data_IF_119889976550
#
_entry.id   IF_119889976550
#
_cell.length_a   1.000
_cell.length_b   1.000
_cell.length_c   1.000
_cell.angle_alpha   90.00
_cell.angle_beta   90.00
_cell.angle_gamma   90.00
#
_symmetry.space_group_name_H-M   'P 1'
#
loop_
_entity.id
_entity.type
_entity.pdbx_description
1 polymer ?
#
# COMPACT_ATOMS: atom_id res chain seq x y z
N UNK A 1 61.70 -13.51 58.35
CA UNK A 1 61.05 -13.66 57.30
C UNK A 1 59.34 -14.11 57.00
N UNK A 2 58.30 -13.22 57.12
CA UNK A 2 56.75 -13.75 56.98
C UNK A 2 56.31 -14.54 55.93
N UNK A 3 55.70 -15.64 56.83
CA UNK A 3 54.91 -16.29 55.55
C UNK A 3 53.56 -15.69 55.24
N UNK A 4 53.20 -15.21 54.33
CA UNK A 4 52.01 -15.06 54.52
C UNK A 4 51.21 -15.90 54.05
N UNK A 5 50.48 -16.80 54.94
CA UNK A 5 49.25 -17.67 54.89
C UNK A 5 48.35 -17.06 54.50
N UNK A 6 47.71 -17.30 52.75
CA UNK A 6 46.53 -16.98 52.16
C UNK A 6 45.46 -17.91 52.64
N UNK A 7 44.95 -17.44 53.87
CA UNK A 7 43.58 -18.43 53.87
C UNK A 7 42.79 -18.65 52.86
N UNK A 8 42.89 -19.73 52.13
CA UNK A 8 41.71 -20.10 51.42
C UNK A 8 40.01 -20.09 52.33
N UNK A 9 39.58 -19.29 52.13
CA UNK A 9 38.38 -19.70 52.49
C UNK A 9 37.65 -20.04 51.43
N UNK A 10 37.53 -21.54 51.15
CA UNK A 10 36.55 -22.37 50.57
C UNK A 10 35.22 -21.83 51.01
N UNK A 11 34.37 -21.06 50.09
CA UNK A 11 33.22 -20.90 50.64
C UNK A 11 32.14 -22.06 50.87
N UNK A 12 31.82 -22.91 51.51
CA UNK A 12 31.23 -23.90 51.74
C UNK A 12 30.02 -23.38 50.89
N UNK A 13 30.20 -24.00 49.59
CA UNK A 13 28.36 -24.11 49.46
C UNK A 13 27.12 -23.91 50.00
N UNK A 14 26.34 -23.11 50.20
CA UNK A 14 25.15 -22.69 51.13
C UNK A 14 24.20 -24.06 50.07
N UNK A 15 23.96 -25.55 50.47
CA UNK A 15 23.36 -26.59 50.24
C UNK A 15 21.87 -25.90 49.71
N UNK A 16 21.84 -25.52 48.04
CA UNK A 16 20.43 -25.28 47.19
C UNK A 16 20.70 -24.22 46.97
N UNK A 17 21.20 -23.38 46.94
CA UNK A 17 21.66 -21.88 46.25
C UNK A 17 22.74 -22.10 45.46
N UNK A 18 22.79 -21.17 44.13
CA UNK A 18 23.62 -21.22 43.03
C UNK A 18 24.44 -19.57 42.84
N UNK A 19 25.24 -19.32 42.32
CA UNK A 19 25.56 -17.75 42.08
C UNK A 19 25.52 -17.95 40.43
N UNK A 20 25.21 -16.96 40.12
CA UNK A 20 25.87 -16.81 38.63
C UNK A 20 26.38 -14.53 38.24
N UNK A 21 26.90 -15.16 37.33
CA UNK A 21 28.32 -13.63 37.43
C UNK A 21 28.16 -13.43 35.82
N UNK A 22 27.81 -12.32 35.30
CA UNK A 22 27.96 -12.06 33.68
C UNK A 22 29.18 -12.00 33.76
N UNK A 23 30.05 -12.17 32.83
CA UNK A 23 31.36 -12.33 32.21
C UNK A 23 31.85 -11.29 32.59
N UNK A 24 33.17 -10.59 32.73
CA UNK A 24 33.56 -9.71 33.50
C UNK A 24 33.31 -9.11 34.62
N UNK A 25 33.39 -8.02 34.85
CA UNK A 25 33.16 -7.14 36.45
C UNK A 25 31.78 -6.71 35.98
N UNK A 26 30.92 -8.07 35.43
CA UNK A 26 29.52 -7.83 35.75
C UNK A 26 28.55 -7.83 36.49
N UNK A 27 27.38 -8.38 36.66
CA UNK A 27 26.12 -8.65 37.82
C UNK A 27 26.80 -9.68 37.90
N UNK A 28 26.20 -9.88 39.52
CA UNK A 28 25.95 -11.03 39.78
C UNK A 28 24.50 -11.20 40.35
N UNK A 29 23.87 -12.57 40.74
CA UNK A 29 22.70 -12.95 41.51
C UNK A 29 22.86 -14.78 42.37
N UNK A 30 22.14 -14.63 43.38
CA UNK A 30 21.97 -15.84 43.37
C UNK A 30 20.84 -16.09 43.47
N UNK A 31 20.44 -17.24 42.91
CA UNK A 31 19.20 -18.21 42.69
C UNK A 31 18.93 -19.53 43.47
N UNK A 32 18.15 -19.70 43.73
CA UNK A 32 17.56 -20.78 44.60
C UNK A 32 17.87 -22.10 43.82
N UNK A 33 18.58 -23.07 43.78
CA UNK A 33 18.60 -24.48 43.11
C UNK A 33 17.49 -24.94 42.49
N UNK A 34 16.14 -24.89 43.18
CA UNK A 34 14.84 -25.45 43.15
C UNK A 34 14.14 -24.71 42.07
N UNK A 35 14.23 -23.25 42.34
CA UNK A 35 13.66 -22.39 40.67
C UNK A 35 14.55 -22.81 39.52
N UNK A 36 15.33 -23.50 39.56
CA UNK A 36 15.76 -23.56 38.35
C UNK A 36 15.80 -25.27 37.92
N UNK A 37 14.31 -24.89 36.93
CA UNK A 37 13.63 -26.23 36.15
C UNK A 37 13.75 -26.50 35.25
N UNK A 38 14.13 -27.29 34.00
CA UNK A 38 14.01 -27.53 32.68
C UNK A 38 13.05 -26.60 31.61
N UNK A 39 11.98 -26.60 32.82
CA UNK A 39 10.62 -25.90 32.29
C UNK A 39 10.67 -24.13 32.43
N UNK A 40 11.83 -23.82 32.84
CA UNK A 40 11.92 -22.57 33.20
C UNK A 40 12.96 -21.62 32.31
N UNK A 41 14.00 -22.59 32.37
CA UNK A 41 15.49 -22.38 31.60
C UNK A 41 16.14 -24.22 31.61
N UNK A 42 15.92 -24.72 29.97
CA UNK A 42 17.03 -26.25 29.90
C UNK A 42 18.23 -25.29 29.90
N UNK A 43 18.62 -23.98 29.58
CA UNK A 43 20.08 -23.59 29.66
C UNK A 43 20.30 -23.29 30.54
N UNK A 44 19.98 -23.23 31.63
CA UNK A 44 20.54 -22.76 32.91
C UNK A 44 20.81 -23.99 33.60
N UNK A 45 20.18 -24.62 34.00
CA UNK A 45 19.87 -26.37 34.39
C UNK A 45 21.11 -26.69 33.41
N UNK A 46 21.13 -26.77 32.35
CA UNK A 46 22.53 -27.67 31.32
C UNK A 46 23.64 -26.98 32.09
N UNK A 47 23.85 -25.78 31.99
CA UNK A 47 24.86 -25.02 32.55
C UNK A 47 25.40 -25.74 34.10
N UNK A 48 24.60 -26.32 35.34
CA UNK A 48 24.51 -26.33 36.48
C UNK A 48 24.80 -27.87 36.65
N UNK A 49 24.22 -28.95 35.48
CA UNK A 49 24.16 -29.98 35.49
C UNK A 49 25.63 -30.95 35.25
N UNK A 50 26.27 -29.64 34.46
CA UNK A 50 27.54 -30.40 34.07
C UNK A 50 26.92 -31.82 33.16
N UNK A 51 26.15 -32.12 32.45
CA UNK A 51 25.96 -33.55 31.75
C UNK A 51 27.49 -33.62 30.77
N UNK A 52 27.77 -34.64 30.72
CA UNK A 52 28.92 -34.82 29.46
C UNK A 52 27.89 -35.44 28.55
N UNK A 53 26.73 -34.78 28.16
CA UNK A 53 26.15 -35.42 26.84
C UNK A 53 26.64 -33.91 25.88
N UNK A 54 27.26 -34.82 24.48
CA UNK A 54 27.68 -34.39 23.42
C UNK A 54 27.00 -32.69 22.82
N UNK A 55 27.72 -32.02 23.38
CA UNK A 55 26.74 -30.29 22.63
C UNK A 55 25.72 -29.68 23.68
N UNK A 56 25.82 -30.03 25.00
CA UNK A 56 25.45 -29.24 26.36
C UNK A 56 26.43 -28.28 26.65
N UNK A 57 26.08 -27.37 26.27
CA UNK A 57 26.70 -25.73 27.09
C UNK A 57 27.03 -26.72 28.37
N UNK A 58 28.44 -26.65 28.23
CA UNK A 58 28.98 -26.53 30.25
C UNK A 58 29.13 -25.24 30.51
N UNK A 59 29.20 -25.17 31.72
CA UNK A 59 28.95 -24.03 32.23
C UNK A 59 30.76 -23.60 32.62
N UNK A 60 31.17 -22.39 32.26
CA UNK A 60 32.30 -21.83 33.03
C UNK A 60 32.04 -21.32 34.24
N UNK A 61 33.02 -21.95 35.43
CA UNK A 61 32.93 -21.44 36.73
C UNK A 61 34.46 -20.82 37.48
N UNK A 62 34.35 -19.52 37.54
CA UNK A 62 35.11 -19.07 38.03
C UNK A 62 36.01 -19.06 39.52
N UNK A 63 36.60 -18.69 39.64
CA UNK A 63 37.60 -19.06 40.87
C UNK A 63 37.23 -18.83 41.81
N UNK A 64 36.05 -17.96 42.17
CA UNK A 64 34.89 -18.26 43.42
C UNK A 64 33.97 -19.51 43.11
N UNK A 65 34.06 -20.65 42.11
CA UNK A 65 32.66 -21.20 41.77
C UNK A 65 31.95 -20.60 41.39
N UNK A 66 31.45 -19.25 41.12
CA UNK A 66 30.19 -19.06 40.27
C UNK A 66 30.35 -19.23 39.05
N UNK A 67 28.80 -19.35 38.32
CA UNK A 67 28.54 -20.05 37.10
C UNK A 67 28.84 -18.60 36.20
N UNK A 68 29.82 -18.66 34.98
CA UNK A 68 29.72 -17.34 34.35
C UNK A 68 28.55 -17.38 33.32
N UNK A 69 28.31 -16.15 32.88
CA UNK A 69 26.75 -16.54 31.85
C UNK A 69 27.78 -15.20 30.63
N UNK A 70 27.48 -15.79 29.40
CA UNK A 70 27.79 -14.87 28.23
C UNK A 70 26.37 -14.47 28.09
N UNK A 71 26.80 -13.20 27.51
CA UNK A 71 25.90 -11.81 27.19
C UNK A 71 26.83 -10.45 27.44
N UNK A 72 25.79 -9.20 26.85
CA UNK A 72 25.56 -8.03 27.26
C UNK A 72 25.77 -7.98 28.85
N UNK A 73 26.36 -7.04 29.64
CA UNK A 73 26.09 -7.22 31.07
C UNK A 73 25.19 -5.58 31.38
N UNK A 74 23.82 -5.78 30.55
CA UNK A 74 22.84 -4.88 31.23
C UNK A 74 22.51 -5.14 32.65
N UNK A 75 22.97 -4.54 33.68
CA UNK A 75 22.11 -5.03 34.84
C UNK A 75 20.45 -5.34 35.12
N UNK A 76 19.77 -4.68 34.02
CA UNK A 76 18.54 -4.69 34.51
C UNK A 76 18.07 -5.88 33.84
N UNK A 77 18.58 -5.69 32.23
CA UNK A 77 18.15 -7.02 31.57
C UNK A 77 18.90 -8.44 32.97
N UNK A 78 19.55 -8.45 33.44
CA UNK A 78 20.17 -9.37 33.91
C UNK A 78 19.16 -9.97 35.32
N UNK A 79 18.74 -8.68 35.92
CA UNK A 79 17.70 -8.40 37.43
C UNK A 79 16.74 -8.67 37.13
N UNK A 80 16.05 -8.46 35.64
CA UNK A 80 15.05 -8.93 35.46
C UNK A 80 14.88 -10.84 34.70
N UNK A 81 16.45 -11.39 33.93
CA UNK A 81 16.24 -12.79 33.75
C UNK A 81 16.12 -13.46 35.47
N UNK A 82 16.72 -13.19 36.34
CA UNK A 82 16.75 -13.18 37.96
C UNK A 82 15.33 -13.42 38.03
N UNK A 83 14.60 -12.34 37.93
CA UNK A 83 13.49 -12.07 38.91
C UNK A 83 12.04 -12.89 37.85
N UNK A 84 12.93 -13.10 36.94
CA UNK A 84 11.54 -14.23 36.09
C UNK A 84 11.90 -15.62 36.42
N UNK A 85 12.81 -16.10 36.73
CA UNK A 85 13.59 -17.85 36.75
C UNK A 85 12.95 -17.90 38.27
N UNK A 86 13.28 -17.09 39.37
CA UNK A 86 12.82 -16.87 40.84
C UNK A 86 11.06 -16.79 40.78
N UNK A 87 10.14 -16.46 40.25
CA UNK A 87 9.15 -16.39 39.96
C UNK A 87 8.36 -17.69 38.60
N UNK A 88 9.52 -18.73 38.89
CA UNK A 88 8.95 -19.60 37.70
C UNK A 88 8.50 -19.83 36.14
N UNK A 89 9.31 -18.55 35.82
CA UNK A 89 9.09 -18.33 34.41
C UNK A 89 8.34 -17.25 34.38
N UNK A 90 7.53 -16.25 34.90
CA UNK A 90 6.83 -15.11 34.70
C UNK A 90 6.80 -14.18 35.09
N UNK A 91 6.86 -13.19 33.73
CA UNK A 91 7.12 -12.00 34.36
C UNK A 91 5.32 -11.44 33.99
N UNK A 92 5.34 -9.96 34.21
CA UNK A 92 4.02 -9.30 34.57
C UNK A 92 4.33 -7.74 33.99
N UNK A 93 3.32 -7.18 33.40
CA UNK A 93 3.79 -5.92 32.30
C UNK A 93 4.01 -4.79 33.45
N UNK A 94 3.70 -4.65 34.40
CA UNK A 94 4.14 -3.28 35.29
C UNK A 94 6.19 -3.95 35.59
N UNK A 95 5.93 -5.17 35.67
CA UNK A 95 7.30 -5.21 36.12
C UNK A 95 8.52 -4.97 35.26
N UNK A 96 8.33 -5.69 33.65
CA UNK A 96 8.76 -4.94 33.10
C UNK A 96 9.24 -3.48 32.71
N UNK A 97 8.22 -2.77 32.86
CA UNK A 97 8.13 -1.50 32.79
C UNK A 97 8.89 -0.37 33.91
N UNK A 98 9.08 -1.63 35.01
CA UNK A 98 9.63 -0.46 35.89
C UNK A 98 10.99 -1.09 36.46
N UNK A 99 11.46 -2.44 35.78
CA UNK A 99 12.81 -3.17 35.66
C UNK A 99 13.88 -2.66 34.40
N UNK A 100 13.11 -2.06 33.08
CA UNK A 100 13.53 -1.92 32.14
C UNK A 100 13.72 -0.33 32.01
N UNK A 101 14.52 0.34 32.46
CA UNK A 101 14.03 2.12 31.57
C UNK A 101 14.29 2.46 30.71
N UNK A 102 15.06 1.59 29.51
CA UNK A 102 15.24 1.95 28.31
C UNK A 102 15.47 0.85 27.15
N UNK A 103 15.40 1.34 26.38
CA UNK A 103 15.33 0.32 24.84
C UNK A 103 16.31 -0.23 24.69
N UNK A 104 17.54 -0.46 25.47
CA UNK A 104 18.93 -1.26 25.03
C UNK A 104 18.74 -2.22 26.19
N UNK A 105 18.06 -1.70 27.97
CA UNK A 105 18.06 -2.82 28.71
C UNK A 105 16.49 -3.58 27.86
N UNK A 106 15.51 -3.48 27.09
CA UNK A 106 14.72 -3.75 26.88
C UNK A 106 14.86 -4.98 25.75
N UNK A 107 16.01 -4.40 24.42
CA UNK A 107 16.23 -5.17 23.72
C UNK A 107 17.29 -6.68 24.27
N UNK A 108 17.93 -5.94 25.23
CA UNK A 108 19.01 -7.16 25.88
C UNK A 108 18.18 -8.45 26.41
N UNK A 109 16.99 -8.21 27.43
CA UNK A 109 16.27 -8.36 27.95
C UNK A 109 15.62 -10.04 27.15
N UNK A 110 14.96 -9.06 25.51
CA UNK A 110 14.55 -9.92 24.92
C UNK A 110 15.77 -11.01 24.50
N UNK A 111 17.15 -10.66 23.82
CA UNK A 111 18.18 -11.30 23.58
C UNK A 111 18.46 -12.59 24.68
N UNK A 112 18.18 -12.39 26.09
CA UNK A 112 18.48 -13.07 27.02
C UNK A 112 17.57 -14.55 27.20
N UNK A 113 16.21 -13.55 26.95
CA UNK A 113 14.81 -14.62 27.08
C UNK A 113 14.87 -15.86 26.25
N UNK A 114 15.37 -15.39 24.55
CA UNK A 114 15.91 -16.61 23.92
C UNK A 114 16.90 -17.29 24.13
N UNK A 115 18.33 -16.64 24.54
CA UNK A 115 19.08 -17.17 24.67
C UNK A 115 19.41 -18.56 26.00
N UNK A 116 18.84 -18.02 26.44
CA UNK A 116 18.54 -18.99 27.83
C UNK A 116 16.86 -19.41 27.78
N UNK A 117 16.77 -19.72 26.84
CA UNK A 117 14.89 -20.41 26.20
C UNK A 117 14.16 -19.91 27.44
N UNK A 118 14.39 -19.11 27.96
CA UNK A 118 12.89 -18.51 28.83
C UNK A 118 11.29 -19.17 28.63
N UNK A 119 10.49 -19.25 29.13
CA UNK A 119 9.06 -19.79 28.70
C UNK A 119 8.33 -19.04 27.76
N UNK A 120 7.67 -19.41 26.47
CA UNK A 120 7.33 -18.40 25.87
C UNK A 120 6.57 -17.44 26.01
N UNK A 121 5.59 -17.88 27.27
CA UNK A 121 4.80 -16.82 27.88
C UNK A 121 5.94 -15.78 28.60
N UNK A 122 7.01 -16.11 29.18
CA UNK A 122 7.71 -14.67 29.34
C UNK A 122 8.30 -13.82 27.96
N UNK A 123 8.56 -14.47 27.15
CA UNK A 123 8.94 -14.22 25.58
C UNK A 123 8.18 -13.23 25.02
N UNK A 124 6.76 -13.90 24.66
CA UNK A 124 5.63 -13.12 24.61
C UNK A 124 5.28 -11.87 25.38
N UNK A 125 5.46 -11.43 27.04
CA UNK A 125 5.31 -10.52 27.54
C UNK A 125 6.50 -8.96 27.39
N UNK A 126 7.51 -9.99 27.06
CA UNK A 126 8.88 -9.10 26.70
C UNK A 126 8.50 -8.42 25.41
N UNK A 127 7.89 -8.74 24.27
CA UNK A 127 7.90 -8.50 22.92
C UNK A 127 6.93 -7.79 22.91
N UNK A 128 5.65 -8.10 23.60
CA UNK A 128 4.61 -7.42 23.35
C UNK A 128 5.10 -5.69 24.32
N UNK A 129 5.89 -6.17 25.67
CA UNK A 129 6.52 -4.60 25.99
C UNK A 129 6.93 -4.09 24.98
N UNK A 130 7.84 -4.53 24.16
CA UNK A 130 8.91 -3.86 23.02
C UNK A 130 7.88 -3.09 22.03
N UNK A 131 7.03 -3.91 21.45
CA UNK A 131 6.65 -3.35 20.46
C UNK A 131 5.25 -2.35 20.80
N UNK A 132 5.13 -2.31 22.25
CA UNK A 132 3.85 -1.35 22.59
C UNK A 132 4.42 0.08 23.04
N UNK A 133 6.24 0.00 22.92
CA UNK A 133 6.73 1.66 23.54
C UNK A 133 7.85 1.42 22.72
N UNK A 134 8.08 1.07 21.38
CA UNK A 134 9.32 0.59 20.42
C UNK A 134 9.75 2.07 20.36
N UNK A 135 10.95 2.58 20.87
CA UNK A 135 10.90 4.41 20.42
C UNK A 135 12.97 4.18 20.74
N UNK A 136 13.00 4.32 19.37
CA UNK A 136 14.57 5.26 18.65
C UNK A 136 14.47 6.62 19.43
N UNK A 137 16.23 6.43 18.93
CA UNK A 137 16.58 8.02 18.91
C UNK A 137 16.78 7.76 17.09
N UNK A 138 16.05 8.95 16.63
CA UNK A 138 15.82 9.48 15.13
C UNK A 138 17.32 9.08 14.69
N UNK A 139 17.48 8.52 13.70
CA UNK A 139 19.00 8.07 12.95
C UNK A 139 19.47 6.82 13.69
N UNK A 140 18.94 5.91 14.77
CA UNK A 140 19.64 4.99 15.25
C UNK A 140 20.16 3.80 15.01
N UNK A 141 21.29 3.26 15.34
CA UNK A 141 21.72 2.27 14.62
C UNK A 141 20.22 1.06 14.19
N UNK A 142 21.13 0.51 13.45
CA UNK A 142 20.01 -0.80 12.46
C UNK A 142 20.18 -1.81 13.66
N UNK A 143 18.41 -2.27 14.06
CA UNK A 143 18.46 -2.81 14.50
C UNK A 143 17.60 -4.45 14.05
N UNK A 144 18.34 -5.53 13.55
CA UNK A 144 18.08 -6.55 12.92
C UNK A 144 17.44 -7.21 13.97
N UNK A 145 15.81 -7.23 14.06
CA UNK A 145 15.25 -8.12 14.56
C UNK A 145 15.30 -9.91 14.79
N UNK A 146 15.49 -10.24 13.80
CA UNK A 146 16.23 -11.63 13.23
C UNK A 146 16.78 -12.35 14.48
N UNK A 147 17.97 -11.17 14.97
CA UNK A 147 18.47 -11.70 16.03
C UNK A 147 18.40 -11.06 17.48
N UNK A 148 16.63 -10.45 18.16
CA UNK A 148 16.28 -10.52 18.81
C UNK A 148 15.94 -11.69 19.59
N UNK A 149 15.14 -12.58 18.89
CA UNK A 149 14.81 -13.61 19.70
C UNK A 149 13.14 -13.49 19.99
N UNK A 150 12.73 -12.65 19.39
CA UNK A 150 11.16 -12.05 19.71
C UNK A 150 10.09 -13.75 19.06
N UNK A 151 9.14 -13.24 19.96
CA UNK A 151 8.36 -14.26 20.42
C UNK A 151 7.31 -14.11 19.04
N UNK A 152 7.47 -15.84 18.30
CA UNK A 152 6.97 -15.94 16.57
C UNK A 152 5.46 -16.75 17.20
N UNK A 153 4.94 -16.47 18.43
CA UNK A 153 3.46 -17.09 18.54
C UNK A 153 2.75 -15.97 18.49
N UNK A 154 1.39 -16.80 18.20
CA UNK A 154 0.23 -15.76 18.16
C UNK A 154 0.52 -14.80 18.98
N UNK A 155 0.29 -13.58 18.86
CA UNK A 155 0.03 -12.34 20.07
C UNK A 155 -1.37 -11.35 19.38
N UNK A 156 -2.11 -11.42 20.74
CA UNK A 156 -3.23 -10.24 20.91
C UNK A 156 -2.73 -9.10 21.51
N UNK A 157 -2.53 -8.22 20.69
CA UNK A 157 -2.41 -6.56 21.13
C UNK A 157 -3.22 -5.47 20.66
N UNK A 158 -3.86 -4.89 21.54
CA UNK A 158 -4.33 -3.40 21.43
C UNK A 158 -3.67 -2.66 20.33
N UNK A 159 -2.35 -1.94 20.71
CA UNK A 159 -1.59 -1.40 19.92
C UNK A 159 0.30 -1.42 19.46
N UNK A 160 0.35 -1.15 18.68
CA UNK A 160 1.55 -1.43 18.54
C UNK A 160 2.64 0.05 17.88
N UNK A 161 3.75 0.33 18.99
CA UNK A 161 3.98 1.99 18.11
C UNK A 161 5.71 1.86 17.90
N UNK A 162 5.73 1.86 16.38
CA UNK A 162 7.33 2.04 16.52
C UNK A 162 7.54 3.47 16.36
N UNK A 163 8.20 4.15 16.47
CA UNK A 163 8.68 5.53 16.34
C UNK A 163 10.42 5.69 16.58
N UNK A 164 11.10 6.53 15.43
CA UNK A 164 12.15 6.44 15.25
C UNK A 164 13.37 5.71 15.47
N UNK A 165 12.64 4.56 14.44
CA UNK A 165 13.49 3.28 14.89
C UNK A 165 14.22 3.16 13.50
N UNK A 166 15.25 2.37 13.27
CA UNK A 166 15.60 2.05 11.82
C UNK A 166 15.64 -0.08 11.80
N UNK A 167 14.69 -0.65 11.30
CA UNK A 167 14.33 -2.06 11.77
C UNK A 167 14.73 -2.80 10.85
N UNK A 168 15.13 -3.85 10.82
CA UNK A 168 15.19 -5.25 9.72
C UNK A 168 14.86 -5.92 10.15
N UNK A 169 14.01 -6.63 9.46
CA UNK A 169 13.15 -8.54 9.76
C UNK A 169 12.53 -8.68 10.41
N UNK A 170 11.89 -7.18 11.09
CA UNK A 170 11.11 -8.09 11.70
C UNK A 170 9.20 -8.15 11.27
N UNK A 171 9.11 -9.88 11.54
CA UNK A 171 8.33 -10.68 11.58
C UNK A 171 6.95 -10.73 12.72
N UNK A 172 5.84 -10.28 12.73
CA UNK A 172 4.56 -10.63 13.18
C UNK A 172 3.92 -11.71 12.62
N UNK A 173 4.35 -12.85 11.99
CA UNK A 173 3.52 -13.73 11.65
C UNK A 173 2.33 -14.21 12.53
N UNK A 174 1.59 -14.41 11.97
CA UNK A 174 0.09 -14.76 13.00
C UNK A 174 -0.36 -13.84 14.02
N UNK A 175 0.42 -12.45 13.93
CA UNK A 175 -0.29 -11.25 15.23
C UNK A 175 -1.74 -11.03 14.97
N UNK A 176 -2.13 -10.59 16.40
CA UNK A 176 -3.12 -9.88 15.88
C UNK A 176 -3.08 -8.44 16.03
N UNK A 177 -2.88 -7.61 15.88
CA UNK A 177 -2.84 -6.05 16.47
C UNK A 177 -3.82 -5.26 16.32
N UNK A 178 -4.40 -4.32 17.33
CA UNK A 178 -5.42 -3.88 16.45
C UNK A 178 -5.13 -1.98 15.81
N UNK A 179 -4.17 -1.72 16.60
CA UNK A 179 -3.86 -0.40 16.30
C UNK A 179 -2.12 -0.62 15.88
N UNK A 180 -1.55 -0.13 14.65
CA UNK A 180 -0.21 -0.28 14.27
C UNK A 180 0.31 1.24 13.93
N UNK A 181 1.17 2.03 14.72
CA UNK A 181 1.51 3.32 14.16
C UNK A 181 3.11 2.97 13.94
N UNK A 182 3.35 3.83 13.21
CA UNK A 182 5.04 3.78 12.34
C UNK A 182 5.05 5.38 12.31
N UNK A 183 6.17 5.86 13.00
CA UNK A 183 6.43 7.39 12.76
C UNK A 183 7.76 7.14 12.81
N UNK A 184 8.45 8.00 12.06
CA UNK A 184 10.06 8.72 11.65
C UNK A 184 10.61 6.92 11.40
N UNK A 185 10.27 6.10 10.80
CA UNK A 185 10.90 5.22 11.30
C UNK A 185 11.37 4.27 9.46
N UNK A 186 12.40 3.83 9.63
CA UNK A 186 13.51 2.75 8.13
C UNK A 186 12.54 1.65 8.74
N UNK A 187 12.31 1.32 7.95
CA UNK A 187 12.35 -0.41 8.14
C UNK A 187 12.65 -0.91 6.67
N UNK A 188 13.42 -1.96 6.80
CA UNK A 188 13.38 -2.93 5.49
C UNK A 188 13.10 -4.42 5.61
N UNK A 189 13.21 -4.73 4.54
CA UNK A 189 12.50 -6.51 4.82
C UNK A 189 11.81 -6.52 5.76
N UNK A 190 10.89 -5.92 6.21
CA UNK A 190 10.11 -6.48 7.39
C UNK A 190 8.41 -7.10 7.12
N UNK A 191 8.00 -7.96 7.34
CA UNK A 191 6.93 -8.67 7.27
C UNK A 191 5.77 -9.07 8.36
N UNK A 192 4.66 -8.27 7.98
CA UNK A 192 3.78 -7.77 8.62
C UNK A 192 2.25 -8.45 8.74
N UNK A 193 2.68 -9.84 8.49
CA UNK A 193 1.40 -10.88 8.16
C UNK A 193 0.71 -10.87 8.90
N UNK A 194 -0.10 -9.76 9.59
CA UNK A 194 -0.86 -9.31 10.32
C UNK A 194 -2.55 -10.00 10.47
N UNK A 195 -2.41 -11.61 10.78
CA UNK A 195 -3.86 -12.52 10.74
C UNK A 195 -4.84 -11.66 11.90
N UNK A 196 -5.75 -11.01 11.09
CA UNK A 196 -7.36 -10.51 11.48
C UNK A 196 -7.16 -9.37 12.93
N UNK A 197 -7.55 -8.37 12.86
CA UNK A 197 -7.98 -7.33 13.29
C UNK A 197 -6.51 -6.05 13.29
N UNK A 198 -6.11 -6.00 12.20
CA UNK A 198 -5.61 -4.75 12.12
C UNK A 198 -6.92 -3.43 11.69
N UNK A 199 -7.77 -3.09 12.48
CA UNK A 199 -7.72 -2.01 12.41
C UNK A 199 -7.63 -0.79 11.50
N UNK A 200 -6.71 -0.34 11.93
CA UNK A 200 -5.76 0.79 11.49
C UNK A 200 -4.36 0.44 11.81
N UNK A 201 -3.39 0.75 10.30
CA UNK A 201 -2.08 1.51 10.19
C UNK A 201 -1.73 2.51 9.95
N UNK A 202 -0.98 3.05 10.93
CA UNK A 202 -0.73 4.49 10.42
C UNK A 202 0.89 4.77 10.40
N UNK A 203 0.97 5.70 9.37
CA UNK A 203 2.53 5.43 8.84
C UNK A 203 2.90 7.22 8.31
N UNK A 204 3.46 7.52 9.03
CA UNK A 204 4.26 9.03 9.19
C UNK A 204 5.49 9.43 9.23
N UNK A 205 6.05 10.36 8.01
CA UNK A 205 7.52 10.59 7.83
C UNK A 205 8.59 9.30 8.10
N UNK A 206 7.88 8.20 7.76
CA UNK A 206 8.67 6.81 7.29
C UNK A 206 8.83 6.58 6.27
N UNK A 207 10.31 5.50 6.20
CA UNK A 207 10.42 4.68 4.72
C UNK A 207 10.39 3.12 5.09
N UNK A 208 9.76 2.78 4.13
CA UNK A 208 9.13 1.59 4.36
C UNK A 208 9.83 0.68 3.20
N UNK A 209 10.81 -0.09 3.09
CA UNK A 209 11.27 -0.69 1.75
C UNK A 209 11.19 -2.53 2.16
N UNK A 210 10.68 -2.94 0.53
CA UNK A 210 10.08 -4.21 1.19
C UNK A 210 8.89 -4.77 2.14
N UNK A 211 8.30 -3.88 2.53
CA UNK A 211 7.39 -4.26 3.82
C UNK A 211 6.20 -4.54 2.93
N UNK A 212 5.67 -5.84 3.93
CA UNK A 212 4.44 -6.81 3.44
C UNK A 212 3.17 -6.58 4.47
N UNK A 213 2.59 -5.65 4.40
CA UNK A 213 1.29 -5.39 5.15
C UNK A 213 0.57 -6.63 4.55
N UNK A 214 0.37 -7.86 5.04
CA UNK A 214 -0.47 -9.21 4.48
C UNK A 214 -1.39 -9.40 5.62
N UNK A 215 -3.21 -9.63 4.84
CA UNK A 215 -3.76 -9.82 6.05
C UNK A 215 -4.59 -9.10 6.71
N UNK A 216 -6.05 -8.58 6.50
CA UNK A 216 -6.79 -8.18 7.16
C UNK A 216 -6.87 -6.56 7.74
N UNK A 217 -6.02 -5.78 7.07
CA UNK A 217 -5.69 -4.50 7.53
C UNK A 217 -7.34 -3.81 6.87
N UNK A 218 -8.39 -2.64 7.78
CA UNK A 218 -9.40 -2.27 7.67
C UNK A 218 -9.14 -1.22 6.58
N UNK A 219 -8.05 -0.20 7.71
CA UNK A 219 -7.72 1.24 6.98
C UNK A 219 -6.12 0.94 6.82
N UNK A 220 -5.26 1.68 5.81
CA UNK A 220 -4.17 2.27 5.99
C UNK A 220 -3.93 3.72 6.11
N UNK A 221 -3.27 4.47 6.48
CA UNK A 221 -3.08 5.48 6.70
C UNK A 221 -1.59 6.11 6.07
N UNK A 222 -1.19 6.87 5.06
CA UNK A 222 0.30 7.14 4.34
C UNK A 222 0.44 8.36 4.49
N UNK A 223 0.82 9.56 5.56
CA UNK A 223 0.96 10.59 5.60
C UNK A 223 2.39 11.04 5.85
N UNK A 224 2.50 12.51 5.37
CA UNK A 224 3.81 13.08 6.06
C UNK A 224 5.23 12.98 5.70
N UNK A 225 4.84 12.93 4.21
CA UNK A 225 6.31 12.63 3.30
C UNK A 225 6.80 11.48 3.53
N UNK A 226 5.90 10.08 3.67
CA UNK A 226 6.19 9.13 3.83
C UNK A 226 6.79 8.31 2.36
N UNK A 227 7.66 7.63 2.72
CA UNK A 227 8.03 7.37 1.21
C UNK A 227 7.78 5.41 1.24
N UNK A 228 7.17 4.57 0.09
CA UNK A 228 7.15 3.58 0.29
C UNK A 228 7.56 2.65 -1.15
N UNK A 229 8.89 1.93 -0.30
CA UNK A 229 9.53 1.18 -1.96
C UNK A 229 9.29 -0.37 -2.11
N UNK A 230 8.45 -0.74 -2.66
CA UNK A 230 8.92 -2.29 -3.01
C UNK A 230 7.76 -3.10 -2.03
N UNK A 231 6.78 -2.26 -1.74
CA UNK A 231 5.88 -2.55 -0.25
C UNK A 231 4.49 -3.54 -1.12
N UNK A 232 3.99 -4.13 -0.60
CA UNK A 232 3.08 -5.24 -0.45
C UNK A 232 1.88 -5.10 0.12
N UNK A 233 0.62 -4.25 -0.12
CA UNK A 233 -0.31 -3.39 0.73
C UNK A 233 -1.44 -4.54 0.41
N UNK A 234 -2.35 -4.78 1.45
CA UNK A 234 -3.44 -5.09 0.95
C UNK A 234 -4.62 -4.22 2.34
N UNK A 235 -5.31 -4.36 2.11
CA UNK A 235 -6.61 -3.37 2.67
C UNK A 235 -7.94 -3.84 2.54
N UNK A 236 -8.91 -4.27 3.34
CA UNK A 236 -9.88 -4.16 3.45
C UNK A 236 -11.17 -3.02 2.85
N UNK A 237 -10.65 -2.11 3.63
CA UNK A 237 -11.59 -0.68 3.63
C UNK A 237 -11.45 0.18 2.55
N UNK A 238 -9.99 1.20 2.96
CA UNK A 238 -9.73 2.42 2.80
C UNK A 238 -7.74 2.46 3.13
N UNK A 239 -7.44 2.54 1.86
CA UNK A 239 -6.18 3.14 1.81
C UNK A 239 -6.17 4.40 1.65
N UNK A 240 -5.48 5.79 2.35
CA UNK A 240 -5.17 6.86 1.83
C UNK A 240 -3.91 6.89 2.55
N UNK A 241 -3.47 7.87 1.35
CA UNK A 241 -2.02 8.42 0.93
C UNK A 241 -1.45 9.48 0.64
N UNK A 242 -0.92 10.22 1.44
CA UNK A 242 -1.11 11.96 1.16
C UNK A 242 -0.24 12.61 1.52
N UNK A 243 0.44 13.74 0.80
CA UNK A 243 2.01 14.08 0.93
C UNK A 243 3.03 12.96 1.10
N UNK A 244 3.25 12.24 0.16
CA UNK A 244 3.83 11.12 0.08
C UNK A 244 4.38 10.22 -1.37
N UNK A 245 5.59 9.46 -1.21
CA UNK A 245 5.94 8.92 -2.05
C UNK A 245 5.52 7.08 -2.11
N UNK A 246 5.62 6.58 -3.64
CA UNK A 246 4.93 5.38 -3.65
C UNK A 246 6.28 4.79 -4.63
N UNK A 247 6.71 3.92 -4.57
CA UNK A 247 7.46 2.84 -5.92
C UNK A 247 7.74 1.77 -5.94
N UNK A 248 7.17 1.00 -6.91
CA UNK A 248 7.25 -0.47 -7.39
C UNK A 248 6.07 -0.74 -6.06
N UNK A 249 5.08 -0.06 -5.72
CA UNK A 249 4.61 -0.85 -4.83
C UNK A 249 2.77 -1.73 -5.18
N UNK A 250 2.87 -2.70 -4.50
CA UNK A 250 2.01 -3.90 -5.23
C UNK A 250 0.51 -3.59 -4.42
N UNK A 251 -0.47 -3.94 -4.81
CA UNK A 251 -1.55 -3.60 -4.06
C UNK A 251 -2.36 -5.16 -4.25
N UNK A 252 -3.02 -5.83 -2.91
CA UNK A 252 -3.47 -7.04 -3.04
C UNK A 252 -5.04 -6.93 -2.89
N UNK A 253 -5.99 -6.78 -3.59
CA UNK A 253 -7.67 -6.98 -3.30
C UNK A 253 -7.60 -8.62 -3.17
N UNK A 254 -8.35 -8.99 -2.10
CA UNK A 254 -8.93 -10.82 -1.89
C UNK A 254 -9.88 -11.10 -2.75
N UNK A 255 -9.98 -11.94 -3.88
CA UNK A 255 -11.13 -12.85 -4.32
C UNK A 255 -11.82 -12.98 -3.23
N UNK A 256 -11.39 -13.34 -1.83
CA UNK A 256 -12.69 -13.80 -0.43
C UNK A 256 -13.37 -12.45 -0.40
N UNK A 257 -12.69 -11.16 0.00
CA UNK A 257 -13.36 -10.23 0.54
C UNK A 257 -14.14 -9.64 -0.71
N UNK A 258 -14.47 -10.36 -2.00
CA UNK A 258 -15.24 -9.92 -2.91
C UNK A 258 -16.48 -10.24 -2.49
N UNK A 259 -16.37 -11.40 -1.99
CA UNK A 259 -17.85 -12.04 -1.58
C UNK A 259 -19.23 -11.16 -1.00
N UNK A 260 -18.32 -10.28 -0.18
CA UNK A 260 -18.87 -9.41 0.96
C UNK A 260 -19.66 -8.26 0.44
N UNK A 261 -19.34 -7.96 -0.61
CA UNK A 261 -19.39 -6.71 -1.85
C UNK A 261 -19.30 -5.16 -0.93
N UNK A 262 -18.28 -5.43 -0.49
CA UNK A 262 -17.45 -4.29 0.63
C UNK A 262 -16.99 -3.65 -0.40
N UNK A 263 -16.89 -2.25 -0.52
CA UNK A 263 -16.60 -1.16 -1.49
C UNK A 263 -15.28 -0.99 -1.15
N UNK A 264 -14.03 -1.66 -1.46
CA UNK A 264 -12.21 -1.35 -0.83
C UNK A 264 -12.68 -0.08 -1.87
N UNK A 265 -11.90 1.52 -0.90
CA UNK A 265 -11.68 2.70 -1.30
C UNK A 265 -10.26 3.07 -1.38
N UNK A 266 -9.61 4.12 -2.51
CA UNK A 266 -8.14 4.32 -2.16
C UNK A 266 -8.12 5.63 -2.52
N UNK A 267 -7.39 6.76 -1.71
CA UNK A 267 -7.44 8.03 -1.92
C UNK A 267 -6.32 8.57 -1.90
N UNK A 268 -5.99 9.06 -2.81
CA UNK A 268 -4.36 9.37 -3.30
C UNK A 268 -4.46 11.08 -3.23
N UNK A 269 -3.99 11.76 -2.47
CA UNK A 269 -3.77 13.11 -2.02
C UNK A 269 -2.48 14.47 -2.54
N UNK A 270 -1.84 14.83 -3.17
CA UNK A 270 -0.49 15.25 -3.33
C UNK A 270 0.63 14.04 -2.87
N UNK A 271 0.09 12.80 -3.85
CA UNK A 271 1.06 11.74 -3.73
C UNK A 271 1.48 11.53 -5.02
N UNK A 272 2.93 10.88 -5.27
CA UNK A 272 3.43 10.98 -6.19
C UNK A 272 4.10 9.10 -6.06
N UNK A 273 3.38 8.50 -7.23
CA UNK A 273 3.54 6.97 -7.88
C UNK A 273 4.55 6.93 -9.12
N UNK A 274 5.32 6.04 -8.90
CA UNK A 274 6.72 5.92 -9.86
C UNK A 274 6.20 4.30 -9.75
N UNK A 275 6.76 3.50 -10.71
CA UNK A 275 6.18 3.00 -11.76
C UNK A 275 4.70 2.48 -12.06
N UNK A 276 5.06 0.89 -12.98
CA UNK A 276 3.71 0.48 -13.22
C UNK A 276 2.97 -0.08 -12.03
N UNK A 277 1.50 0.19 -12.29
CA UNK A 277 0.87 0.54 -10.84
C UNK A 277 -0.65 -0.78 -10.99
N UNK A 278 -0.85 -1.48 -10.13
CA UNK A 278 -2.03 -1.62 -10.65
C UNK A 278 -2.86 -1.89 -9.39
N UNK A 279 -4.20 -1.14 -9.63
CA UNK A 279 -5.07 -0.55 -8.27
C UNK A 279 -6.49 -1.58 -8.58
N UNK A 280 -6.57 -2.41 -7.59
CA UNK A 280 -7.52 -3.65 -7.24
C UNK A 280 -8.72 -2.98 -6.28
N UNK A 281 -8.80 -1.65 -6.30
CA UNK A 281 -10.40 -1.17 -5.75
C UNK A 281 -11.24 -0.63 -6.17
N UNK A 282 -12.23 -0.62 -5.48
CA UNK A 282 -13.81 -0.41 -5.99
C UNK A 282 -13.81 1.03 -6.66
N UNK A 283 -13.15 1.88 -5.47
CA UNK A 283 -13.28 3.24 -5.95
C UNK A 283 -12.23 4.20 -5.75
N UNK A 284 -11.23 4.85 -6.64
CA UNK A 284 -10.39 5.12 -6.38
C UNK A 284 -10.14 7.29 -6.47
N UNK A 285 -10.08 7.95 -5.94
CA UNK A 285 -9.60 8.83 -5.63
C UNK A 285 -8.40 9.81 -5.66
N UNK A 286 -8.11 10.70 -6.92
CA UNK A 286 -6.90 10.89 -7.11
C UNK A 286 -7.09 12.65 -6.87
N UNK A 287 -6.06 13.42 -6.01
CA UNK A 287 -7.04 15.00 -5.94
C UNK A 287 -5.04 15.39 -6.06
N UNK A 288 -4.62 16.29 -7.07
CA UNK A 288 -3.38 16.55 -7.22
C UNK A 288 -2.27 15.30 -7.06
N UNK A 289 -2.40 14.29 -7.75
CA UNK A 289 -1.62 12.91 -7.48
C UNK A 289 -0.88 13.38 -9.18
N UNK A 290 0.55 13.05 -8.59
CA UNK A 290 1.26 12.48 -9.94
C UNK A 290 1.40 11.19 -10.16
N UNK A 291 1.66 10.40 -11.45
CA UNK A 291 1.89 9.31 -11.72
C UNK A 291 3.13 9.45 -12.72
N UNK A 292 4.02 8.58 -12.51
CA UNK A 292 5.17 8.00 -13.33
C UNK A 292 5.68 6.93 -13.57
N UNK A 293 4.79 6.13 -13.88
CA UNK A 293 5.04 4.53 -14.65
C UNK A 293 4.74 4.61 -15.94
N UNK A 294 4.65 3.30 -17.20
CA UNK A 294 4.21 3.29 -18.11
C UNK A 294 2.42 2.70 -18.48
N UNK A 295 1.91 2.24 -17.32
CA UNK A 295 0.46 1.86 -17.21
C UNK A 295 -0.49 1.78 -15.60
N UNK A 296 -1.20 1.96 -16.01
CA UNK A 296 -2.61 2.01 -14.58
C UNK A 296 -3.26 1.14 -15.12
N UNK A 297 -3.62 -0.04 -14.81
CA UNK A 297 -4.34 -1.33 -14.59
C UNK A 297 -4.77 -1.11 -13.38
N UNK A 298 -6.58 -1.48 -14.00
CA UNK A 298 -7.41 -1.81 -12.76
C UNK A 298 -8.30 -3.09 -12.90
N UNK A 299 -8.26 -3.79 -12.04
CA UNK A 299 -9.24 -5.12 -12.17
C UNK A 299 -10.21 -5.18 -11.52
N UNK A 300 -10.89 -6.38 -12.51
CA UNK A 300 -12.72 -6.33 -12.10
C UNK A 300 -12.66 -6.09 -10.65
N UNK A 301 -13.99 -4.65 -10.27
CA UNK A 301 -13.68 -4.23 -8.69
C UNK A 301 -13.94 -2.79 -9.18
N UNK A 302 -13.28 -1.76 -9.76
CA UNK A 302 -12.78 -0.49 -9.83
C UNK A 302 -14.28 0.16 -10.50
N UNK A 303 -15.54 0.26 -9.41
CA UNK A 303 -16.45 0.97 -10.09
C UNK A 303 -16.58 2.27 -10.66
N UNK A 304 -15.52 3.03 -9.93
CA UNK A 304 -14.92 4.52 -10.68
C UNK A 304 -13.86 4.65 -10.05
N UNK A 305 -12.99 6.00 -10.87
CA UNK A 305 -11.99 6.75 -10.81
C UNK A 305 -12.67 7.84 -10.75
N UNK A 306 -12.40 8.62 -9.80
CA UNK A 306 -12.14 10.37 -10.01
C UNK A 306 -10.68 10.69 -10.02
N UNK A 307 -10.36 11.60 -11.48
CA UNK A 307 -8.72 12.38 -11.29
C UNK A 307 -9.51 13.83 -11.25
N UNK A 308 -8.63 14.34 -10.12
CA UNK A 308 -8.98 15.63 -10.05
C UNK A 308 -7.68 17.03 -9.61
N UNK A 309 -7.28 17.54 -10.31
CA UNK A 309 -6.23 18.41 -10.39
C UNK A 309 -4.83 17.82 -10.91
N UNK A 310 -5.23 16.24 -11.32
CA UNK A 310 -4.25 15.36 -11.11
C UNK A 310 -3.59 15.66 -12.63
N UNK A 311 -2.03 15.70 -12.52
CA UNK A 311 -0.88 15.87 -13.68
C UNK A 311 -0.71 14.35 -13.80
N UNK A 312 -0.78 13.96 -15.56
CA UNK A 312 -0.65 12.58 -16.01
C UNK A 312 0.44 12.79 -16.66
N UNK A 313 1.22 12.41 -16.12
CA UNK A 313 3.02 13.47 -16.62
C UNK A 313 3.46 11.83 -18.01
N UNK A 314 3.07 10.91 -17.36
CA UNK A 314 3.87 9.59 -17.97
C UNK A 314 3.17 8.54 -18.19
N UNK A 315 1.96 8.47 -18.15
CA UNK A 315 0.95 7.16 -18.51
C UNK A 315 0.70 6.51 -19.74
N UNK A 316 1.13 6.55 -20.95
CA UNK A 316 0.69 6.03 -22.19
C UNK A 316 -0.60 4.72 -21.96
N UNK A 317 -1.10 4.45 -21.14
CA UNK A 317 -2.20 3.59 -21.09
C UNK A 317 -2.91 3.21 -19.69
N UNK A 318 -4.57 3.54 -19.50
CA UNK A 318 -4.74 3.23 -18.85
C UNK A 318 -6.31 1.83 -19.23
N UNK A 319 -6.00 1.20 -18.75
CA UNK A 319 -6.49 -0.13 -18.86
C UNK A 319 -7.62 -0.86 -18.02
N UNK A 320 -8.63 -1.00 -18.17
CA UNK A 320 -9.65 -2.02 -17.72
C UNK A 320 -10.10 -3.59 -18.07
N UNK A 321 -10.08 -4.40 -17.33
CA UNK A 321 -10.67 -5.76 -17.50
C UNK A 321 -12.70 -5.91 -17.82
N UNK A 322 -12.92 -4.45 -17.55
CA UNK A 322 -14.39 -4.36 -17.10
C UNK A 322 -14.81 -2.57 -17.41
N UNK A 323 -15.94 -2.28 -18.06
CA UNK A 323 -16.20 -1.45 -18.19
C UNK A 323 -16.53 -0.56 -16.85
N UNK A 324 -15.75 0.62 -16.54
CA UNK A 324 -15.01 1.44 -15.38
C UNK A 324 -16.10 3.11 -15.38
N UNK A 325 -16.21 3.41 -14.54
CA UNK A 325 -16.12 4.93 -14.39
C UNK A 325 -15.20 6.00 -14.27
N UNK A 326 -14.54 6.69 -15.44
CA UNK A 326 -13.96 7.67 -15.12
C UNK A 326 -14.27 8.65 -15.48
N UNK A 327 -13.89 9.77 -14.09
CA UNK A 327 -13.93 10.88 -13.92
C UNK A 327 -12.70 12.02 -14.05
N UNK A 328 -12.86 12.93 -15.02
CA UNK A 328 -11.69 13.82 -15.11
C UNK A 328 -12.14 15.38 -15.01
N UNK A 329 -11.29 16.07 -13.75
CA UNK A 329 -11.68 16.85 -13.77
C UNK A 329 -10.65 17.60 -13.22
N UNK A 330 -10.82 19.01 -14.06
CA UNK A 330 -9.51 19.82 -14.13
C UNK A 330 -7.51 19.11 -14.23
N UNK A 331 -8.00 18.66 -15.29
CA UNK A 331 -6.60 17.70 -15.52
C UNK A 331 -6.01 17.89 -16.58
N UNK A 332 -4.43 17.82 -17.26
CA UNK A 332 -3.66 18.18 -18.14
C UNK A 332 -3.62 16.84 -18.14
N UNK A 333 -3.65 16.40 -19.80
CA UNK A 333 -3.33 14.92 -20.88
C UNK A 333 -1.91 15.39 -21.33
N UNK A 334 -0.75 15.35 -20.60
CA UNK A 334 0.26 15.68 -21.54
C UNK A 334 1.06 14.88 -22.74
N UNK A 335 0.63 13.44 -22.36
CA UNK A 335 1.16 12.09 -22.80
C UNK A 335 -0.52 11.88 -23.88
N UNK A 336 0.17 11.07 -25.05
CA UNK A 336 -0.69 10.27 -25.73
C UNK A 336 -1.53 8.90 -25.20
N UNK A 337 -2.67 9.29 -24.49
CA UNK A 337 -3.29 8.23 -23.93
C UNK A 337 -4.47 7.03 -24.38
N UNK A 338 -4.35 6.16 -24.11
CA UNK A 338 -5.11 5.04 -24.53
C UNK A 338 -6.40 4.84 -23.70
N UNK A 339 -7.74 5.38 -24.14
CA UNK A 339 -9.00 4.60 -23.37
C UNK A 339 -9.47 3.72 -24.07
N UNK A 340 -9.46 2.52 -23.41
CA UNK A 340 -10.35 1.54 -23.89
C UNK A 340 -11.43 0.87 -22.62
N UNK A 341 -12.63 0.65 -23.03
CA UNK A 341 -13.93 -0.45 -21.92
C UNK A 341 -13.92 0.94 -21.09
N UNK A 342 -14.31 1.86 -21.01
CA UNK A 342 -14.70 2.61 -20.06
C UNK A 342 -16.08 3.88 -20.16
N UNK A 343 -16.37 4.32 -18.73
CA UNK A 343 -17.32 5.26 -18.66
C UNK A 343 -16.87 6.51 -18.93
N UNK A 344 -16.79 7.80 -19.71
CA UNK A 344 -16.36 8.69 -19.41
C UNK A 344 -16.66 9.70 -19.08
N UNK A 345 -16.45 10.63 -18.09
CA UNK A 345 -16.60 12.19 -17.95
C UNK A 345 -15.60 12.96 -17.71
N UNK A 346 -15.82 14.16 -18.73
CA UNK A 346 -14.58 15.36 -18.74
C UNK A 346 -15.22 16.60 -18.09
N UNK A 347 -14.59 17.13 -17.30
CA UNK A 347 -15.05 18.88 -17.10
C UNK A 347 -13.63 19.25 -17.12
N UNK A 348 -13.09 20.47 -17.78
CA UNK A 348 -12.06 21.10 -17.77
C UNK A 348 -10.33 20.38 -18.04
N UNK A 349 -10.66 19.39 -18.97
CA UNK A 349 -9.94 18.41 -19.09
C UNK A 349 -9.07 19.06 -20.92
N UNK A 350 -7.61 19.13 -20.50
CA UNK A 350 -6.78 19.46 -21.72
C UNK A 350 -6.22 18.79 -22.22
N UNK A 351 -6.26 18.32 -23.35
CA UNK A 351 -5.99 16.87 -23.95
C UNK A 351 -4.69 17.87 -25.03
N UNK A 352 -3.02 17.54 -24.79
CA UNK A 352 -2.23 17.96 -25.77
C UNK A 352 -1.70 17.06 -26.52
N UNK A 353 -1.88 16.01 -26.46
CA UNK A 353 -1.41 15.09 -27.00
C UNK A 353 -2.28 14.18 -27.95
N UNK A 354 -2.04 13.05 -28.94
CA UNK A 354 -3.12 12.44 -29.72
C UNK A 354 -3.45 11.08 -28.60
N UNK A 355 -4.81 10.95 -28.74
CA UNK A 355 -5.40 10.02 -27.30
C UNK A 355 -6.03 8.96 -28.82
N UNK A 356 -6.06 7.54 -28.26
CA UNK A 356 -7.01 6.90 -28.82
C UNK A 356 -8.39 6.78 -28.13
N UNK A 357 -9.53 6.49 -28.26
CA UNK A 357 -10.97 6.19 -27.76
C UNK A 357 -11.13 4.55 -28.14
N UNK A 358 -11.19 3.67 -27.46
CA UNK A 358 -11.47 2.80 -28.29
C UNK A 358 -12.43 2.27 -27.32
N UNK A 359 -13.82 1.38 -27.90
CA UNK A 359 -15.16 1.30 -26.66
C UNK A 359 -15.29 2.22 -25.42
N UNK A 360 -15.72 3.15 -25.48
CA UNK A 360 -15.87 4.25 -24.27
C UNK A 360 -17.11 4.61 -24.70
N UNK A 361 -17.83 5.14 -23.68
CA UNK A 361 -19.09 5.79 -23.61
C UNK A 361 -18.64 7.12 -22.93
N UNK A 362 -19.02 8.66 -23.25
CA UNK A 362 -19.39 9.45 -22.65
C UNK A 362 -20.15 10.02 -22.02
N UNK A 363 -20.82 9.76 -20.51
CA UNK A 363 -22.05 9.58 -19.50
C UNK A 363 -22.15 10.98 -19.65
N UNK A 364 -21.82 11.85 -20.20
CA UNK A 364 -22.61 13.19 -20.13
C UNK A 364 -22.16 13.88 -21.34
N UNK A 365 -22.42 15.30 -21.71
CA UNK A 365 -22.06 15.97 -22.63
C UNK A 365 -20.80 16.33 -22.38
N UNK A 366 -20.09 16.18 -23.59
CA UNK A 366 -18.64 16.86 -23.77
C UNK A 366 -18.99 18.29 -23.83
N UNK A 367 -18.08 19.00 -23.04
CA UNK A 367 -18.00 20.29 -23.48
C UNK A 367 -16.67 20.78 -23.54
N UNK A 368 -16.74 21.97 -24.33
CA UNK A 368 -15.60 22.65 -24.62
C UNK A 368 -14.09 21.92 -24.89
N UNK A 369 -14.04 20.87 -24.81
CA UNK A 369 -12.82 19.95 -25.23
C UNK A 369 -12.29 20.23 -26.79
N UNK A 370 -10.98 20.41 -26.76
CA UNK A 370 -10.58 20.36 -28.21
C UNK A 370 -9.51 18.98 -27.80
N UNK A 371 -9.45 18.35 -29.31
CA UNK A 371 -9.09 16.88 -29.29
C UNK A 371 -7.92 17.17 -30.29
N UNK A 372 -6.83 16.78 -30.18
CA UNK A 372 -5.64 17.10 -31.15
C UNK A 372 -5.72 15.84 -32.33
N UNK A 373 -4.97 16.55 -33.38
CA UNK A 373 -4.74 15.56 -34.50
C UNK A 373 -4.52 14.94 -34.38
N UNK A 374 -5.07 14.00 -35.27
CA UNK A 374 -4.61 12.14 -35.08
C UNK A 374 -5.52 11.48 -34.24
N UNK A 375 -6.30 11.70 -33.35
CA UNK A 375 -6.73 11.38 -32.36
C UNK A 375 -7.79 10.44 -33.03
N UNK A 376 -8.20 9.14 -32.54
CA UNK A 376 -8.94 8.41 -32.84
C UNK A 376 -10.19 7.39 -32.20
N UNK A 377 -11.16 7.19 -32.41
CA UNK A 377 -12.29 7.31 -31.42
C UNK A 377 -12.80 5.80 -32.45
N UNK A 378 -12.75 5.00 -31.75
CA UNK A 378 -13.49 3.24 -32.32
C UNK A 378 -14.62 3.11 -31.41
N UNK A 379 -15.45 2.93 -31.82
CA UNK A 379 -17.17 2.69 -31.02
C UNK A 379 -17.16 3.67 -30.00
N UNK A 380 -16.76 4.84 -30.47
CA UNK A 380 -17.39 5.61 -29.07
C UNK A 380 -18.50 6.36 -29.50
N UNK A 381 -19.55 6.04 -27.90
CA UNK A 381 -20.64 6.32 -27.87
C UNK A 381 -20.51 8.05 -27.30
N UNK A 382 -20.93 9.25 -27.55
CA UNK A 382 -21.83 10.27 -27.03
C UNK A 382 -22.65 10.12 -26.93
N UNK A 383 -22.98 9.98 -25.34
CA UNK A 383 -24.20 9.55 -24.80
C UNK A 383 -24.77 10.61 -24.98
N UNK A 384 -25.00 11.80 -24.76
CA UNK A 384 -25.60 13.32 -24.49
C UNK A 384 -24.75 14.44 -25.44
N UNK A 385 -24.33 13.68 -26.66
CA UNK A 385 -23.47 14.77 -27.91
C UNK A 385 -22.04 15.33 -26.97
N UNK A 386 -21.92 16.19 -28.06
CA UNK A 386 -20.64 17.31 -27.54
C UNK A 386 -21.27 18.72 -28.04
N UNK A 387 -20.65 19.88 -26.99
CA UNK A 387 -20.93 20.93 -27.35
C UNK A 387 -19.10 21.82 -27.68
N UNK A 388 -19.34 22.69 -28.51
CA UNK A 388 -18.46 23.73 -28.45
C UNK A 388 -17.31 22.60 -28.36
N UNK A 389 -17.18 21.56 -29.14
CA UNK A 389 -15.58 20.87 -29.10
C UNK A 389 -14.89 20.66 -30.32
N UNK A 390 -13.53 20.57 -30.50
CA UNK A 390 -12.63 21.36 -31.53
C UNK A 390 -12.05 19.72 -31.51
N UNK A 391 -12.01 19.57 -32.90
CA UNK A 391 -11.28 18.01 -33.44
C UNK A 391 -10.65 18.37 -34.62
N UNK A 392 -9.62 18.34 -35.15
CA UNK A 392 -8.93 18.81 -36.71
C UNK A 392 -8.30 17.68 -36.62
N UNK A 393 -8.55 16.64 -37.91
CA UNK A 393 -7.90 15.80 -38.66
C UNK A 393 -7.78 14.33 -37.62
N UNK A 394 -8.61 14.05 -37.08
CA UNK A 394 -9.55 13.02 -36.32
C UNK A 394 -9.88 11.62 -36.69
N UNK A 395 -9.55 10.85 -36.52
CA UNK A 395 -10.68 9.35 -36.97
C UNK A 395 -11.56 9.01 -36.03
N UNK A 396 -12.89 8.91 -36.56
CA UNK A 396 -14.03 8.25 -36.41
C UNK A 396 -14.03 6.89 -36.63
N UNK A 397 -14.82 5.72 -35.92
CA UNK A 397 -15.25 4.57 -36.50
C UNK A 397 -16.02 4.06 -35.74
N UNK A 398 -16.83 3.75 -36.23
CA UNK A 398 -18.48 3.30 -35.64
C UNK A 398 -18.68 4.07 -34.31
N UNK A 399 -18.49 5.17 -34.22
CA UNK A 399 -19.33 6.19 -33.74
C UNK A 399 -20.58 6.82 -33.21
N UNK A 400 -21.13 6.59 -32.35
CA UNK A 400 -22.40 7.34 -32.10
C UNK A 400 -22.22 8.67 -31.34
N UNK A 401 -22.73 10.11 -32.78
CA UNK A 401 -22.54 11.06 -32.00
C UNK A 401 -23.67 12.10 -31.24
N UNK A 402 -23.98 11.00 -30.41
CA UNK A 402 -25.02 11.45 -29.67
C UNK A 402 -27.08 11.67 -30.16
N UNK A 403 -28.00 11.67 -29.24
CA UNK A 403 -29.27 11.97 -29.82
C UNK A 403 -29.75 13.35 -29.47
N UNK A 404 -30.59 13.64 -30.08
CA UNK A 404 -31.57 15.11 -29.87
C UNK A 404 -30.34 16.53 -30.53
N UNK A 405 -31.30 17.28 -30.40
CA UNK A 405 -30.90 18.33 -31.28
C UNK A 405 -29.51 19.37 -31.19
N UNK A 406 -29.42 19.04 -29.66
CA UNK A 406 -28.21 19.72 -29.54
C UNK A 406 -26.47 18.90 -29.60
N UNK A 407 -26.77 17.56 -30.08
CA UNK A 407 -25.90 16.27 -29.53
C UNK A 407 -24.54 16.85 -30.68
N UNK A 408 -24.63 18.24 -31.44
CA UNK A 408 -23.06 18.21 -31.93
C UNK A 408 -23.11 20.18 -32.33
N UNK A 409 -23.78 20.56 -31.08
CA UNK A 409 -23.82 22.26 -31.38
C UNK A 409 -22.63 22.56 -30.96
N UNK A 410 -22.49 23.74 -32.38
CA UNK A 410 -21.19 25.11 -32.06
C UNK A 410 -20.08 23.94 -31.95
N UNK A 411 -20.05 22.82 -32.54
CA UNK A 411 -18.65 21.72 -32.69
C UNK A 411 -17.67 22.21 -34.19
N UNK A 412 -16.33 22.57 -34.01
CA UNK A 412 -15.48 22.88 -35.21
C UNK A 412 -14.64 21.02 -35.52
N UNK A 413 -15.52 20.36 -36.57
CA UNK A 413 -15.44 18.95 -36.39
C UNK A 413 -14.46 18.81 -38.22
N UNK A 414 -13.00 19.41 -38.31
CA UNK A 414 -12.74 19.46 -39.52
C UNK A 414 -11.49 18.75 -40.00
N UNK A 415 -11.70 18.68 -41.29
CA UNK A 415 -10.66 17.53 -42.23
C UNK A 415 -10.39 16.06 -41.39
N UNK A 416 -11.74 15.64 -40.66
CA UNK A 416 -11.96 14.68 -39.88
C UNK A 416 -12.09 13.61 -40.96
N UNK A 417 -11.96 12.15 -40.52
CA UNK A 417 -12.87 11.13 -41.33
C UNK A 417 -13.76 10.49 -40.11
N UNK A 418 -14.59 10.05 -40.56
CA UNK A 418 -16.04 9.38 -40.29
C UNK A 418 -16.09 8.50 -40.84
N UNK A 419 -16.09 7.05 -40.27
CA UNK A 419 -16.35 5.76 -41.25
C UNK A 419 -17.77 5.15 -39.89
N UNK A 420 -18.57 4.79 -41.11
CA UNK A 420 -19.72 4.02 -40.41
C UNK A 420 -20.12 4.84 -38.75
N UNK A 421 -20.12 6.14 -38.70
CA UNK A 421 -20.87 6.84 -37.93
C UNK A 421 -22.01 7.58 -37.79
N UNK A 422 -22.88 7.60 -36.57
CA UNK A 422 -24.29 7.67 -36.30
C UNK A 422 -24.12 9.36 -36.20
N UNK A 423 -24.73 9.73 -36.59
CA UNK A 423 -24.89 11.27 -36.69
C UNK A 423 -26.28 11.76 -36.15
N UNK A 424 -26.75 12.57 -35.06
CA UNK A 424 -28.00 13.39 -34.72
C UNK A 424 -28.72 13.68 -36.05
N UNK A 425 -29.84 14.02 -35.79
CA UNK A 425 -30.78 14.93 -36.88
C UNK A 425 -31.03 15.98 -36.10
N UNK A 426 -30.64 17.06 -36.96
CA UNK A 426 -30.93 18.52 -36.81
C UNK A 426 -32.25 19.33 -37.14
N UNK A 427 -32.56 19.68 -36.39
CA UNK A 427 -34.43 20.80 -36.27
C UNK A 427 -33.40 22.22 -37.24
N UNK A 428 -34.38 22.71 -37.33
CA UNK A 428 -34.66 23.98 -38.42
C UNK A 428 -33.35 25.13 -37.35
N UNK A 429 -33.62 25.10 -36.61
CA UNK A 429 -32.83 26.23 -35.62
C UNK A 429 -31.68 25.86 -34.50
N UNK A 430 -31.24 24.62 -34.96
CA UNK A 430 -29.99 23.93 -34.00
C UNK A 430 -28.99 24.64 -34.59
N UNK A 431 -28.03 24.77 -33.54
CA UNK A 431 -26.56 25.67 -33.86
C UNK A 431 -26.18 24.42 -34.85
N UNK A 432 -25.09 25.11 -35.77
CA UNK A 432 -24.80 25.03 -36.58
C UNK A 432 -22.99 24.15 -36.46
N UNK A 433 -22.73 23.05 -36.65
CA UNK A 433 -21.42 22.37 -36.69
C UNK A 433 -20.88 22.37 -37.92
N UNK A 434 -19.37 22.45 -37.83
CA UNK A 434 -18.44 23.20 -39.08
C UNK A 434 -17.62 21.60 -38.80
N UNK A 435 -17.85 20.90 -39.91
CA UNK A 435 -17.72 19.82 -40.56
C UNK A 435 -16.81 19.77 -41.98
N UNK A 436 -16.07 20.94 -42.50
CA UNK A 436 -15.19 21.21 -43.52
C UNK A 436 -14.11 20.54 -43.61
N UNK A 437 -13.75 19.97 -45.16
CA UNK A 437 -12.56 19.24 -45.23
C UNK A 437 -13.16 17.77 -44.69
N UNK A 438 -14.33 17.24 -44.41
CA UNK A 438 -14.06 16.01 -43.56
C UNK A 438 -14.64 15.12 -44.63
N UNK A 439 -14.46 13.83 -44.26
CA UNK A 439 -14.42 12.73 -44.95
C UNK A 439 -15.40 11.82 -44.29
N UNK A 440 -16.66 11.26 -45.16
CA UNK A 440 -17.84 10.68 -44.69
C UNK A 440 -17.62 8.99 -45.69
N UNK A 441 -17.74 8.01 -44.51
CA UNK A 441 -17.66 7.03 -45.35
C UNK A 441 -19.30 6.05 -44.89
N UNK A 442 -19.34 5.84 -45.14
CA UNK A 442 -20.79 4.76 -44.79
C UNK A 442 -21.50 5.37 -43.68
N UNK A 443 -21.49 6.38 -43.15
CA UNK A 443 -22.17 7.19 -42.32
C UNK A 443 -23.91 7.61 -42.39
N UNK A 444 -24.27 7.30 -41.53
CA UNK A 444 -25.89 7.55 -41.24
C UNK A 444 -26.21 8.92 -40.17
N UNK A 445 -27.75 9.20 -40.86
CA UNK A 445 -28.18 10.04 -39.26
C UNK A 445 -29.20 8.81 -38.77
N UNK A 446 -29.32 9.40 -37.53
CA UNK A 446 -30.17 8.74 -36.52
C UNK A 446 -31.39 9.84 -36.21
N UNK A 447 -32.56 9.57 -36.86
CA UNK A 447 -33.79 10.37 -36.13
C UNK A 447 -34.25 9.33 -34.64
N UNK A 448 -34.54 10.92 -33.54
CA UNK A 448 -35.30 10.88 -32.91
C UNK A 448 -36.80 11.00 -32.68
N UNK A 449 -37.25 11.21 -33.59
CA UNK A 449 -38.77 11.23 -33.54
C UNK A 449 -39.47 10.56 -32.60
N UNK A 450 -41.39 10.85 -32.30
CA UNK A 450 -42.20 10.57 -31.28
C UNK A 450 -42.47 9.02 -31.68
N UNK A 451 -41.85 8.08 -32.80
CA UNK A 451 -41.73 7.05 -33.29
C UNK A 451 -40.18 6.32 -32.99
N UNK A 452 -40.24 4.83 -32.47
CA UNK A 452 -39.16 4.19 -32.47
C UNK A 452 -38.34 3.42 -33.36
N UNK A 453 -38.76 4.01 -34.34
CA UNK A 453 -38.20 3.45 -35.83
C UNK A 453 -37.00 4.12 -36.01
N UNK A 454 -35.74 3.74 -36.04
CA UNK A 454 -34.62 4.02 -36.52
C UNK A 454 -34.78 3.77 -37.91
N UNK A 455 -35.03 5.10 -38.66
CA UNK A 455 -34.67 5.09 -39.94
C UNK A 455 -33.41 5.96 -40.01
N UNK A 456 -32.72 4.87 -40.34
CA UNK A 456 -31.32 5.50 -40.78
C UNK A 456 -31.10 5.46 -42.18
N UNK A 457 -30.92 7.16 -42.77
CA UNK A 457 -30.68 7.49 -43.89
C UNK A 457 -28.83 7.71 -44.25
N UNK A 458 -28.57 7.30 -45.47
CA UNK A 458 -27.79 7.62 -46.14
C UNK A 458 -27.26 8.92 -45.77
N UNK A 459 -26.22 9.88 -45.34
CA UNK A 459 -26.28 11.11 -45.86
C UNK A 459 -26.03 11.73 -46.99
N UNK A 460 -26.87 12.52 -47.58
CA UNK A 460 -27.02 13.37 -48.54
C UNK A 460 -26.98 14.74 -48.50
N UNK A 461 -26.82 15.05 -49.79
CA UNK A 461 -26.98 16.67 -49.57
C UNK A 461 -27.80 17.79 -49.26
N UNK A 462 -28.80 16.87 -49.21
CA UNK A 462 -30.38 17.71 -48.29
C UNK A 462 -30.44 17.74 -47.39
N UNK A 463 -29.53 16.85 -46.28
CA UNK A 463 -29.69 16.53 -44.97
C UNK A 463 -28.83 17.61 -44.23
N UNK A 464 -27.79 17.77 -45.14
CA UNK A 464 -26.52 18.51 -44.71
C UNK A 464 -26.59 19.59 -44.66
N UNK A 465 -27.74 20.81 -45.03
CA UNK A 465 -28.21 22.11 -45.78
C UNK A 465 -27.32 23.12 -44.31
N UNK A 466 -27.91 22.69 -43.23
CA UNK A 466 -26.88 23.03 -41.81
C UNK A 466 -25.72 22.95 -41.13
N UNK A 467 -25.30 22.03 -41.93
CA UNK A 467 -23.49 21.69 -41.87
C UNK A 467 -22.85 22.44 -42.53
N UNK A 468 -21.39 23.32 -42.13
CA UNK A 468 -20.59 23.95 -43.19
C UNK A 468 -19.77 22.72 -43.49
N UNK A 469 -20.23 22.23 -44.68
CA UNK A 469 -19.66 20.73 -45.34
C UNK A 469 -18.41 21.77 -46.43
N UNK A 470 -18.41 22.67 -45.85
CA UNK A 470 -16.85 22.96 -47.43
C UNK A 470 -15.82 22.32 -47.75
N UNK A 471 -15.63 21.71 -49.05
CA UNK A 471 -14.75 20.82 -49.42
C UNK A 471 -14.98 19.18 -48.42
N UNK A 472 -16.06 19.06 -48.19
CA UNK A 472 -16.17 17.93 -47.60
C UNK A 472 -16.61 16.77 -48.63
N UNK A 473 -16.33 15.28 -48.67
CA UNK A 473 -16.58 14.41 -49.33
C UNK A 473 -17.22 13.32 -48.74
N UNK A 474 -18.13 12.49 -49.18
CA UNK A 474 -19.09 11.88 -49.12
C UNK A 474 -19.25 10.58 -49.92
N UNK A 475 -19.14 9.19 -49.37
CA UNK A 475 -19.06 7.60 -49.86
C UNK A 475 -19.66 6.82 -49.23
N UNK A 476 -20.51 5.74 -49.84
CA UNK A 476 -21.45 5.23 -49.34
C UNK A 476 -20.17 3.85 -49.11
N UNK A 477 -18.89 3.65 -49.31
CA UNK A 477 -18.26 2.46 -48.48
C UNK A 477 -18.54 1.34 -49.16
N UNK A 478 -18.43 0.90 -50.39
CA UNK A 478 -18.75 0.08 -51.19
C UNK A 478 -17.21 -0.64 -51.14
#
# INVERSE_FOLDING_TARGET
>A
MLGLCAQERMQVEEVGKVTFVVRGDGPSAVIERRALTPDISPVLVALITERDDEGAPKGEKDIQGRYVLEGPANPHAFRLLVSCVQRGGRLTPPEIAEQLPDLEALLEACRYADYYLLPGQARMQLTRQLLSSFKGAEAGALIDCEKLGLCRSEMIMDKMHLEGLNLRGLRLEESHVRQVLIRGCRLADCEMALSVTAGEVQIFKSRLENVQLDVFVTKITVADSSELVGCNIRVIEELLVRDSEMENCTFKGSDEDRKDRQVVSAYFCHAEIHGDTTLPFNRIVCEQTCFHGDVMRMTKGGASIKLSKTRILSLPSIESQSMVYLYLEDCDLVEALNFHCMRLQLRDVRILKPCDFAEVEFVEKVCDVTFPRKSRFRQVRFKDGMERCIASGCHFECCNLGYGQDAVAACLLTQCHFQACRFPFLEADSPVANLSGSNFVSCRIQWSGQFPHEESFVINSYWLRKWNLAGATVSDGH
#
